data_IF_346910806155
#
_entry.id   IF_346910806155
#
_cell.length_a   1.000
_cell.length_b   1.000
_cell.length_c   1.000
_cell.angle_alpha   90.00
_cell.angle_beta   90.00
_cell.angle_gamma   90.00
#
_symmetry.space_group_name_H-M   'P 1'
#
loop_
_entity.id
_entity.type
_entity.pdbx_description
1 polymer ?
#
# COMPACT_ATOMS: atom_id res chain seq x y z
N UNK A 1 -30.28 18.41 21.47
CA UNK A 1 -29.58 18.05 22.54
C UNK A 1 -28.29 17.09 21.29
N UNK A 2 -27.35 17.44 21.97
CA UNK A 2 -26.23 16.46 21.11
C UNK A 2 -25.16 15.66 21.53
N UNK A 3 -25.25 13.99 20.77
CA UNK A 3 -23.97 13.41 20.89
C UNK A 3 -22.64 13.77 19.83
N UNK A 4 -21.44 13.44 20.83
CA UNK A 4 -20.39 13.72 20.18
C UNK A 4 -19.62 12.82 20.11
N UNK A 5 -18.46 12.49 19.67
CA UNK A 5 -17.15 11.57 19.59
C UNK A 5 -16.19 12.00 20.32
N UNK A 6 -15.58 11.41 20.93
CA UNK A 6 -14.27 11.22 21.36
C UNK A 6 -12.91 12.54 20.78
N UNK A 7 -13.20 12.06 19.88
CA UNK A 7 -11.67 13.37 18.93
C UNK A 7 -12.51 14.37 19.34
N UNK A 8 -13.58 15.34 18.66
CA UNK A 8 -14.01 16.23 19.07
C UNK A 8 -14.44 16.69 20.87
N UNK A 9 -14.78 15.84 21.81
CA UNK A 9 -14.52 16.48 23.13
C UNK A 9 -12.87 16.36 23.59
N UNK A 10 -12.54 15.95 23.02
CA UNK A 10 -10.50 15.78 23.69
C UNK A 10 -10.08 16.99 22.42
N UNK A 11 -10.67 17.61 21.57
CA UNK A 11 -10.58 18.93 20.35
C UNK A 11 -10.42 20.18 21.44
N UNK A 12 -11.72 20.03 21.90
CA UNK A 12 -12.80 21.44 22.54
C UNK A 12 -12.57 21.31 23.69
N UNK A 13 -12.56 20.23 24.79
CA UNK A 13 -11.96 20.08 26.37
C UNK A 13 -11.70 18.94 26.30
N UNK A 14 -9.98 19.33 26.38
CA UNK A 14 -8.88 18.43 26.84
C UNK A 14 -8.68 18.05 28.04
N UNK A 15 -9.31 19.02 29.01
CA UNK A 15 -8.93 18.88 30.57
C UNK A 15 -10.74 18.82 31.14
N UNK A 16 -12.27 19.21 30.60
CA UNK A 16 -13.24 19.50 31.00
C UNK A 16 -14.01 18.55 30.84
N UNK A 17 -15.31 18.05 31.26
CA UNK A 17 -16.07 17.42 30.82
C UNK A 17 -17.31 17.79 30.16
N UNK A 18 -17.36 17.05 28.89
CA UNK A 18 -18.15 18.22 27.45
C UNK A 18 -19.64 17.98 27.93
N UNK A 19 -20.06 16.96 28.86
CA UNK A 19 -21.68 16.51 28.75
C UNK A 19 -22.11 17.79 29.85
N UNK A 20 -22.99 18.42 29.47
CA UNK A 20 -23.94 19.45 29.83
C UNK A 20 -23.59 20.92 29.40
N UNK A 21 -22.21 20.64 28.49
CA UNK A 21 -21.85 22.09 27.65
C UNK A 21 -22.79 22.31 26.76
N UNK A 22 -22.59 23.30 26.03
CA UNK A 22 -23.14 23.37 24.51
C UNK A 22 -22.57 23.88 23.83
N UNK A 23 -23.41 23.20 22.45
CA UNK A 23 -22.41 23.30 20.84
C UNK A 23 -23.12 23.88 20.41
N UNK A 24 -22.61 24.76 19.55
CA UNK A 24 -23.64 25.59 17.74
C UNK A 24 -22.74 25.05 16.88
N UNK A 25 -23.72 24.87 15.81
CA UNK A 25 -23.26 24.12 14.46
C UNK A 25 -22.96 24.81 12.83
N UNK A 26 -23.58 26.58 13.61
CA UNK A 26 -23.91 27.33 12.34
C UNK A 26 -24.59 28.51 12.81
N UNK A 27 -24.44 29.88 11.85
CA UNK A 27 -25.29 30.53 12.53
C UNK A 27 -27.00 30.52 12.61
N UNK A 28 -27.33 29.38 12.00
CA UNK A 28 -29.07 28.99 12.18
C UNK A 28 -29.19 27.96 12.89
N UNK A 29 -28.28 27.34 13.44
CA UNK A 29 -28.71 26.58 14.16
C UNK A 29 -28.39 26.71 16.07
N UNK A 30 -29.88 26.37 16.25
CA UNK A 30 -30.14 26.48 17.50
C UNK A 30 -28.55 25.69 18.74
N UNK A 31 -28.28 26.27 19.82
CA UNK A 31 -27.65 25.83 20.85
C UNK A 31 -28.41 24.64 21.23
N UNK A 32 -27.61 23.52 21.09
CA UNK A 32 -27.60 22.37 22.04
C UNK A 32 -26.59 22.16 22.82
N UNK A 33 -27.31 21.63 24.15
CA UNK A 33 -26.58 20.36 25.30
C UNK A 33 -25.94 19.70 24.62
N UNK A 34 -25.22 19.09 24.93
CA UNK A 34 -24.03 17.89 25.03
C UNK A 34 -24.43 16.74 25.62
N UNK A 35 -25.20 15.79 25.16
CA UNK A 35 -25.56 14.63 26.41
C UNK A 35 -25.31 13.65 26.47
N UNK A 36 -23.85 12.96 25.60
CA UNK A 36 -23.20 11.79 25.80
C UNK A 36 -22.22 12.07 24.68
N UNK A 37 -21.05 11.12 24.65
CA UNK A 37 -19.66 10.69 24.25
C UNK A 37 -19.99 9.60 23.71
N UNK A 38 -19.52 9.39 22.13
CA UNK A 38 -19.42 7.82 21.25
C UNK A 38 -18.14 7.88 20.74
N UNK A 39 -17.60 6.23 20.60
CA UNK A 39 -16.69 6.36 20.12
C UNK A 39 -16.38 6.73 18.93
N UNK A 40 -14.88 7.18 18.16
CA UNK A 40 -15.19 7.95 17.10
C UNK A 40 -15.19 6.60 15.97
N UNK A 41 -16.12 6.75 14.93
CA UNK A 41 -16.11 6.30 14.03
C UNK A 41 -15.65 7.21 12.55
N UNK A 42 -14.53 6.18 11.78
CA UNK A 42 -14.29 6.29 10.56
C UNK A 42 -15.59 6.45 9.47
N UNK A 43 -16.02 7.44 9.19
CA UNK A 43 -17.02 7.91 8.30
C UNK A 43 -16.67 8.12 6.62
N UNK A 44 -15.32 9.10 6.58
CA UNK A 44 -15.52 9.85 4.93
C UNK A 44 -13.99 9.08 4.32
N UNK A 45 -13.30 8.55 5.17
CA UNK A 45 -11.83 7.66 4.93
C UNK A 45 -11.42 6.69 4.77
N UNK A 46 -11.00 5.91 4.78
CA UNK A 46 -10.17 4.73 5.57
C UNK A 46 -8.67 4.73 6.15
N UNK A 47 -8.31 5.88 5.18
CA UNK A 47 -6.90 5.94 5.43
C UNK A 47 -6.68 7.33 6.25
N UNK A 48 -7.48 8.21 6.08
CA UNK A 48 -7.22 9.58 6.84
C UNK A 48 -8.58 9.39 8.74
N UNK A 49 -7.53 8.95 9.40
CA UNK A 49 -8.23 9.66 10.58
C UNK A 49 -8.14 10.82 10.66
N UNK A 50 -9.63 11.26 9.78
CA UNK A 50 -9.39 12.70 9.51
C UNK A 50 -10.37 13.78 11.33
N UNK A 51 -9.34 14.15 11.88
CA UNK A 51 -9.44 14.67 12.93
C UNK A 51 -10.64 15.85 12.99
N UNK A 52 -11.44 15.72 12.08
CA UNK A 52 -13.20 16.41 11.89
C UNK A 52 -13.67 15.25 12.78
N UNK A 53 -14.00 15.79 14.00
CA UNK A 53 -14.74 15.24 14.76
C UNK A 53 -16.32 14.74 14.60
N UNK A 54 -17.07 14.14 15.03
CA UNK A 54 -18.44 14.13 14.47
C UNK A 54 -19.62 14.15 15.22
N UNK A 55 -20.50 15.03 14.90
CA UNK A 55 -21.80 15.15 15.95
C UNK A 55 -22.84 14.58 15.25
N UNK A 56 -23.46 13.60 16.08
CA UNK A 56 -24.77 12.82 15.98
C UNK A 56 -26.00 13.84 16.68
N UNK A 57 -26.94 14.04 15.65
CA UNK A 57 -28.06 14.67 16.11
C UNK A 57 -29.23 13.70 16.21
N UNK A 58 -30.47 13.66 16.88
CA UNK A 58 -31.93 13.19 16.79
C UNK A 58 -32.10 13.67 15.53
N UNK A 59 -32.87 12.57 14.52
CA UNK A 59 -33.29 13.07 13.23
C UNK A 59 -34.97 13.75 13.55
N UNK A 60 -35.77 13.75 14.45
CA UNK A 60 -36.45 14.42 15.10
C UNK A 60 -36.49 15.68 15.65
N UNK A 61 -34.59 16.15 15.55
CA UNK A 61 -34.73 17.57 16.15
C UNK A 61 -34.39 18.31 14.49
N UNK A 62 -33.83 17.94 13.52
CA UNK A 62 -33.55 17.93 12.73
C UNK A 62 -33.92 17.23 11.66
N UNK A 63 -35.59 17.07 11.06
CA UNK A 63 -35.66 16.17 10.03
C UNK A 63 -34.98 16.58 8.52
N UNK A 64 -34.00 15.80 8.04
CA UNK A 64 -33.43 16.01 6.31
C UNK A 64 -34.21 15.32 5.46
N UNK A 65 -34.55 16.49 5.05
CA UNK A 65 -35.44 15.92 3.17
C UNK A 65 -34.73 14.58 2.78
N UNK A 66 -33.57 14.57 2.60
CA UNK A 66 -32.31 13.28 2.58
C UNK A 66 -31.75 12.69 4.05
N UNK A 67 -32.34 11.24 3.79
CA UNK A 67 -31.76 10.70 4.42
C UNK A 67 -31.81 8.75 4.53
N UNK A 68 -30.23 8.95 4.50
CA UNK A 68 -29.43 7.38 5.02
C UNK A 68 -30.52 6.47 5.43
N UNK A 69 -30.61 5.16 5.04
CA UNK A 69 -31.74 4.35 5.77
C UNK A 69 -30.17 3.13 6.61
N UNK A 70 -29.66 3.23 7.30
CA UNK A 70 -28.93 1.65 7.57
C UNK A 70 -29.86 0.94 8.76
N UNK A 71 -29.86 -0.30 8.01
CA UNK A 71 -30.22 -1.58 8.81
C UNK A 71 -28.97 -2.32 9.23
N UNK A 72 -29.46 -3.05 10.46
CA UNK A 72 -28.69 -3.76 10.99
C UNK A 72 -29.41 -5.60 10.66
N UNK A 73 -28.57 -6.54 10.45
CA UNK A 73 -29.35 -7.74 10.29
C UNK A 73 -28.31 -9.08 10.71
N UNK A 74 -29.09 -10.03 11.49
CA UNK A 74 -28.27 -11.35 11.75
C UNK A 74 -27.81 -12.17 10.52
N UNK A 75 -28.58 -11.76 9.26
CA UNK A 75 -28.38 -12.69 8.22
C UNK A 75 -27.09 -13.08 7.56
N UNK A 76 -26.84 -13.96 7.07
CA UNK A 76 -25.06 -14.63 6.75
C UNK A 76 -25.06 -13.58 5.28
N UNK A 77 -26.44 -13.39 4.54
CA UNK A 77 -26.91 -13.01 2.91
C UNK A 77 -27.36 -11.84 2.97
N UNK A 78 -26.24 -10.57 3.64
CA UNK A 78 -27.36 -9.26 3.50
C UNK A 78 -27.94 -8.99 2.46
N UNK A 79 -27.44 -9.22 1.36
CA UNK A 79 -27.59 -9.22 -0.16
C UNK A 79 -29.26 -9.30 -0.30
N UNK A 80 -29.73 -10.82 0.31
CA UNK A 80 -30.94 -10.94 0.17
C UNK A 80 -31.95 -10.47 0.21
N UNK A 81 -31.67 -9.32 1.44
CA UNK A 81 -32.52 -8.38 2.06
C UNK A 81 -33.03 -6.82 1.23
N UNK A 82 -32.31 -6.61 0.18
CA UNK A 82 -32.19 -5.88 -1.15
C UNK A 82 -33.89 -5.91 -1.33
N UNK A 83 -34.46 -6.99 -1.50
CA UNK A 83 -35.83 -7.33 -2.22
C UNK A 83 -36.96 -7.13 -0.98
N UNK A 84 -36.63 -7.40 0.09
CA UNK A 84 -38.13 -7.37 1.30
C UNK A 84 -38.15 -5.92 1.63
N UNK A 85 -36.46 -5.07 1.70
CA UNK A 85 -36.48 -3.65 1.77
C UNK A 85 -37.11 -2.80 0.79
N UNK A 86 -36.98 -3.49 -0.80
CA UNK A 86 -37.51 -2.55 -1.23
C UNK A 86 -38.91 -2.74 -1.28
N UNK A 87 -39.62 -4.00 -1.39
CA UNK A 87 -41.27 -4.19 -1.26
C UNK A 87 -41.75 -3.48 0.20
N UNK A 88 -40.56 -3.59 1.19
CA UNK A 88 -41.03 -2.48 2.77
C UNK A 88 -41.02 -1.25 1.99
N UNK A 89 -40.10 -0.92 1.36
CA UNK A 89 -40.34 1.24 1.26
C UNK A 89 -41.30 1.07 0.07
N UNK A 90 -41.89 0.45 -0.42
CA UNK A 90 -42.87 0.65 -1.37
C UNK A 90 -44.01 0.74 -1.16
N UNK A 91 -44.38 0.17 0.23
CA UNK A 91 -45.63 -0.40 0.96
C UNK A 91 -45.77 1.37 1.41
N UNK A 92 -44.93 2.11 2.08
CA UNK A 92 -45.26 3.47 2.78
C UNK A 92 -45.13 3.97 1.70
N UNK A 93 -43.73 4.33 0.33
CA UNK A 93 -44.34 5.19 -0.60
C UNK A 93 -44.17 4.62 -2.03
N UNK A 94 -44.42 4.21 -3.17
CA UNK A 94 -44.55 3.74 -4.25
C UNK A 94 -43.93 4.84 -4.97
N UNK A 95 -43.60 6.03 -4.72
CA UNK A 95 -42.57 6.70 -5.70
C UNK A 95 -41.41 7.52 -5.11
N UNK A 96 -41.02 6.85 -3.76
CA UNK A 96 -39.84 6.36 -3.78
C UNK A 96 -38.59 6.39 -4.31
N UNK A 97 -37.57 7.13 -4.55
CA UNK A 97 -36.56 6.47 -5.60
C UNK A 97 -35.19 5.73 -4.57
N UNK A 98 -35.11 4.16 -4.42
CA UNK A 98 -34.31 3.31 -3.79
C UNK A 98 -33.20 3.78 -4.69
N UNK A 99 -32.12 4.66 -3.91
CA UNK A 99 -31.11 4.67 -4.71
C UNK A 99 -29.88 4.20 -3.81
N UNK A 100 -28.31 3.46 -4.64
CA UNK A 100 -27.45 2.48 -3.92
C UNK A 100 -27.71 2.21 -2.65
N UNK A 101 -28.60 1.08 -3.10
CA UNK A 101 -28.51 -0.15 -1.69
C UNK A 101 -27.65 -0.92 -2.23
N UNK A 102 -26.47 -0.67 -1.06
CA UNK A 102 -25.49 -1.42 -1.39
C UNK A 102 -25.12 -2.14 0.12
N UNK A 103 -24.11 -2.85 0.23
CA UNK A 103 -24.18 -3.48 1.48
C UNK A 103 -23.08 -3.38 2.31
N UNK A 104 -22.61 -2.68 3.75
CA UNK A 104 -21.80 -1.94 4.31
C UNK A 104 -20.48 -3.21 3.63
N UNK A 105 -20.09 -4.01 3.19
CA UNK A 105 -18.71 -4.72 2.70
C UNK A 105 -18.99 -4.02 1.15
N UNK A 106 -19.89 -3.99 0.66
CA UNK A 106 -19.76 -3.49 -0.94
C UNK A 106 -19.43 -1.93 -0.96
N UNK A 107 -19.86 -1.17 0.53
CA UNK A 107 -19.41 0.22 0.20
C UNK A 107 -17.94 0.18 0.44
N UNK A 108 -17.65 -0.55 1.22
CA UNK A 108 -16.04 -0.82 2.22
C UNK A 108 -15.26 -1.05 0.67
N UNK A 109 -15.62 -2.06 -0.21
CA UNK A 109 -15.28 -2.37 -1.49
C UNK A 109 -15.13 -1.21 -2.46
N UNK A 110 -15.98 -0.65 -2.46
CA UNK A 110 -16.34 0.44 -3.77
C UNK A 110 -15.06 1.93 -3.48
N UNK A 111 -15.06 1.95 -1.93
CA UNK A 111 -13.86 3.42 -1.68
C UNK A 111 -12.21 2.40 -1.98
N UNK A 112 -12.81 0.98 -2.32
CA UNK A 112 -10.95 0.54 -2.63
C UNK A 112 -10.78 0.76 -3.81
N UNK A 113 -11.65 0.86 -5.05
CA UNK A 113 -11.37 0.75 -6.64
C UNK A 113 -10.47 1.49 -7.03
N UNK A 114 -10.33 2.99 -6.57
CA UNK A 114 -9.65 3.84 -7.41
C UNK A 114 -8.84 3.72 -6.84
N UNK A 115 -8.21 2.93 -5.53
CA UNK A 115 -6.91 2.61 -5.36
C UNK A 115 -6.18 1.60 -5.94
N UNK A 116 -7.08 0.46 -6.03
CA UNK A 116 -6.86 -0.37 -7.41
C UNK A 116 -5.92 -0.19 -8.03
N UNK A 117 -6.61 0.64 -8.84
CA UNK A 117 -6.15 0.99 -10.08
C UNK A 117 -4.75 1.59 -10.28
N UNK A 118 -4.32 2.41 -8.83
CA UNK A 118 -2.99 3.12 -8.69
C UNK A 118 -1.98 2.22 -8.41
N UNK A 119 -2.26 1.19 -7.23
CA UNK A 119 -1.62 -0.22 -7.23
C UNK A 119 -1.13 -1.01 -8.22
N UNK A 120 -1.93 -1.00 -8.85
CA UNK A 120 -1.56 -1.94 -10.48
C UNK A 120 -1.15 -1.60 -11.60
N UNK A 121 -1.21 -0.10 -11.48
CA UNK A 121 -0.37 0.51 -12.81
C UNK A 121 1.28 0.80 -11.74
N UNK A 122 1.58 1.32 -10.62
CA UNK A 122 2.54 1.30 -10.22
C UNK A 122 3.60 -0.19 -10.04
N UNK A 123 2.56 -0.89 -9.78
CA UNK A 123 2.83 -3.09 -9.60
C UNK A 123 3.51 -3.30 -10.96
N UNK A 124 2.92 -2.45 -12.25
CA UNK A 124 2.96 -2.88 -13.60
C UNK A 124 4.75 -2.08 -14.00
N UNK A 125 4.71 -0.49 -13.18
CA UNK A 125 6.14 0.42 -13.67
C UNK A 125 7.21 -0.23 -12.73
N UNK A 126 6.97 -1.01 -11.52
CA UNK A 126 7.85 -1.47 -10.88
C UNK A 126 8.45 -2.38 -11.20
N UNK A 127 7.51 -3.47 -11.92
CA UNK A 127 7.79 -4.55 -12.39
C UNK A 127 8.88 -4.24 -13.92
N UNK A 128 8.70 -3.50 -14.74
CA UNK A 128 9.51 -3.00 -15.60
C UNK A 128 10.61 -2.20 -15.19
N UNK A 129 10.85 -1.76 -14.00
CA UNK A 129 12.23 -0.95 -13.50
C UNK A 129 12.64 -2.29 -13.12
N UNK A 130 11.80 -3.05 -12.86
CA UNK A 130 13.01 -4.54 -11.97
C UNK A 130 13.72 -5.49 -13.19
N UNK A 131 12.98 -5.44 -14.27
CA UNK A 131 13.36 -6.22 -15.21
C UNK A 131 14.39 -5.55 -16.41
N UNK A 132 14.38 -3.96 -16.30
CA UNK A 132 15.24 -2.89 -17.01
C UNK A 132 16.81 -3.22 -15.95
N UNK A 133 16.09 -3.23 -14.78
CA UNK A 133 17.39 -3.16 -13.89
C UNK A 133 18.25 -4.48 -13.78
N UNK A 134 17.29 -6.00 -14.02
CA UNK A 134 18.36 -7.17 -14.08
C UNK A 134 18.77 -7.54 -15.36
N UNK A 135 18.09 -6.44 -16.59
CA UNK A 135 18.90 -6.37 -18.00
C UNK A 135 20.08 -5.93 -18.01
N UNK A 136 19.87 -4.79 -17.66
CA UNK A 136 21.73 -3.85 -17.39
C UNK A 136 22.42 -4.47 -16.44
N UNK A 137 22.19 -5.41 -15.43
CA UNK A 137 22.77 -6.22 -14.53
C UNK A 137 23.68 -7.25 -15.16
N UNK A 138 22.63 -8.23 -16.17
CA UNK A 138 23.32 -8.64 -17.31
C UNK A 138 24.09 -7.95 -17.84
N UNK A 139 23.85 -7.11 -18.13
CA UNK A 139 24.98 -6.72 -19.24
C UNK A 139 26.13 -6.44 -18.75
N UNK A 140 26.15 -5.55 -18.18
CA UNK A 140 27.38 -4.94 -16.96
C UNK A 140 28.21 -6.16 -16.60
N UNK A 141 27.93 -7.14 -15.94
CA UNK A 141 28.57 -8.74 -15.82
C UNK A 141 29.18 -9.45 -16.63
N UNK A 142 27.88 -9.90 -17.78
CA UNK A 142 28.36 -10.44 -19.33
C UNK A 142 29.53 -9.92 -19.74
N UNK A 143 29.81 -8.56 -19.63
CA UNK A 143 30.44 -7.75 -20.89
C UNK A 143 31.84 -7.88 -20.06
N UNK A 144 31.79 -7.45 -18.39
CA UNK A 144 32.88 -7.60 -17.04
C UNK A 144 33.57 -9.17 -17.47
N UNK A 145 32.82 -10.33 -17.61
CA UNK A 145 33.22 -11.82 -17.85
C UNK A 145 33.90 -11.92 -19.20
N UNK A 146 33.70 -11.21 -19.94
CA UNK A 146 33.83 -11.20 -21.60
C UNK A 146 35.47 -10.39 -21.81
N UNK A 147 35.65 -9.44 -20.84
CA UNK A 147 36.90 -9.03 -20.75
C UNK A 147 37.82 -9.96 -20.03
N UNK A 148 37.63 -10.26 -18.67
CA UNK A 148 38.54 -10.79 -18.44
C UNK A 148 38.67 -12.64 -18.69
N UNK A 149 37.78 -13.01 -19.89
CA UNK A 149 37.60 -14.54 -20.52
C UNK A 149 39.24 -15.04 -20.59
N UNK A 150 40.15 -14.16 -20.74
CA UNK A 150 41.67 -14.61 -21.17
C UNK A 150 42.41 -14.86 -19.66
N UNK A 151 42.24 -14.07 -18.88
CA UNK A 151 42.51 -14.28 -17.60
C UNK A 151 41.89 -15.42 -16.77
N UNK A 152 40.88 -15.60 -16.34
CA UNK A 152 39.96 -16.62 -16.45
C UNK A 152 40.50 -18.04 -17.05
N UNK A 153 40.49 -17.85 -18.03
CA UNK A 153 41.48 -19.32 -18.90
C UNK A 153 42.51 -19.59 -18.79
N UNK A 154 43.49 -18.64 -18.28
CA UNK A 154 44.65 -19.24 -17.75
C UNK A 154 44.90 -19.84 -16.32
N UNK A 155 44.05 -18.80 -15.49
CA UNK A 155 43.68 -19.77 -14.59
C UNK A 155 42.82 -21.08 -13.84
N UNK A 156 42.15 -21.57 -15.42
CA UNK A 156 41.55 -22.58 -15.26
C UNK A 156 42.62 -23.83 -15.62
N UNK A 157 43.20 -23.31 -17.13
CA UNK A 157 44.38 -24.14 -16.88
C UNK A 157 45.45 -24.35 -16.25
N UNK A 158 45.50 -23.31 -15.27
CA UNK A 158 46.32 -23.95 -14.09
C UNK A 158 45.77 -24.54 -13.14
N UNK A 159 45.00 -24.70 -12.93
CA UNK A 159 44.02 -25.90 -11.70
C UNK A 159 43.01 -25.07 -11.62
N UNK A 160 42.74 -24.13 -11.33
CA UNK A 160 41.44 -23.18 -10.57
C UNK A 160 40.73 -23.57 -10.65
N UNK A 161 39.37 -23.73 -9.72
CA UNK A 161 38.14 -24.96 -9.40
C UNK A 161 37.44 -23.58 -9.73
N UNK A 162 36.23 -24.11 -10.74
CA UNK A 162 35.02 -23.78 -11.38
C UNK A 162 34.60 -22.52 -9.82
N UNK A 163 34.92 -23.04 -9.15
CA UNK A 163 33.96 -22.02 -7.96
C UNK A 163 34.49 -20.76 -7.33
N UNK A 164 35.91 -20.88 -8.03
CA UNK A 164 36.76 -19.31 -7.70
C UNK A 164 36.05 -18.20 -8.79
N UNK A 165 35.50 -18.65 -9.89
CA UNK A 165 35.60 -17.97 -11.12
C UNK A 165 33.61 -17.60 -10.74
N UNK A 166 32.89 -18.44 -10.19
CA UNK A 166 31.60 -18.10 -10.01
C UNK A 166 31.62 -17.05 -8.78
N UNK A 167 32.27 -17.26 -7.38
CA UNK A 167 32.47 -16.91 -6.43
C UNK A 167 32.86 -15.35 -6.82
N UNK A 168 33.92 -14.92 -7.85
CA UNK A 168 34.32 -13.33 -8.23
C UNK A 168 33.07 -13.11 -8.70
N UNK A 169 32.21 -13.32 -9.76
CA UNK A 169 31.48 -12.91 -10.66
C UNK A 169 29.72 -12.78 -9.41
N UNK A 170 29.77 -13.55 -9.01
CA UNK A 170 28.76 -13.07 -7.65
C UNK A 170 29.14 -12.30 -6.72
N UNK A 171 30.25 -12.11 -6.35
CA UNK A 171 31.05 -10.90 -5.51
C UNK A 171 30.67 -9.60 -5.67
N UNK A 172 30.72 -9.37 -7.46
CA UNK A 172 30.17 -8.36 -8.02
C UNK A 172 29.16 -8.22 -7.88
N UNK A 173 28.60 -9.03 -8.25
CA UNK A 173 26.79 -8.85 -8.13
C UNK A 173 26.26 -8.16 -6.78
N UNK A 174 26.47 -9.16 -6.02
CA UNK A 174 26.41 -8.61 -4.80
C UNK A 174 26.92 -7.05 -3.70
N UNK A 175 28.31 -6.30 -4.52
CA UNK A 175 28.56 -5.32 -3.96
C UNK A 175 27.97 -4.73 -4.56
N UNK A 176 27.55 -4.44 -6.06
CA UNK A 176 26.29 -3.90 -6.75
C UNK A 176 25.07 -3.85 -6.03
N UNK A 177 24.70 -5.23 -5.54
CA UNK A 177 23.36 -4.80 -4.83
C UNK A 177 23.07 -4.14 -3.66
N UNK A 178 24.51 -4.50 -2.43
CA UNK A 178 25.12 -3.71 -1.74
C UNK A 178 24.50 -2.32 -1.55
N UNK A 179 25.33 -1.80 -2.66
CA UNK A 179 25.20 -0.45 -2.88
C UNK A 179 24.02 0.53 -3.43
N UNK A 180 23.42 -0.48 -4.17
CA UNK A 180 22.41 -0.07 -4.59
C UNK A 180 20.74 -0.18 -3.96
N UNK A 181 21.23 -0.90 -2.93
CA UNK A 181 20.08 -1.30 -1.62
C UNK A 181 20.51 -0.03 -0.36
N UNK A 182 21.75 -0.08 -0.44
CA UNK A 182 21.93 1.15 0.67
C UNK A 182 21.36 2.55 -0.04
N UNK A 183 21.82 2.88 -1.26
CA UNK A 183 21.23 4.26 -1.91
C UNK A 183 19.75 4.64 -2.14
N UNK A 184 19.23 3.08 -2.32
CA UNK A 184 17.37 2.70 -2.63
C UNK A 184 17.13 3.15 -0.97
N UNK A 185 17.89 2.41 -0.46
CA UNK A 185 17.37 2.89 1.07
C UNK A 185 17.35 4.23 1.79
N UNK A 186 18.25 4.88 1.53
CA UNK A 186 18.10 6.46 1.76
C UNK A 186 17.51 6.96 0.50
N UNK A 187 16.91 7.27 -0.49
CA UNK A 187 16.51 7.52 -1.13
C UNK A 187 15.32 7.05 -1.01
N UNK A 188 14.59 6.12 -0.51
CA UNK A 188 12.84 5.84 0.35
C UNK A 188 12.92 6.53 1.47
N UNK A 189 13.75 6.70 2.08
CA UNK A 189 13.73 7.72 3.45
C UNK A 189 13.64 8.90 3.59
N UNK A 190 14.28 9.26 2.20
CA UNK A 190 14.29 10.94 1.65
C UNK A 190 13.05 11.42 1.28
N UNK A 191 12.37 10.51 0.11
CA UNK A 191 11.26 10.73 -0.27
C UNK A 191 10.06 10.57 0.31
N UNK A 192 10.21 9.71 0.95
CA UNK A 192 9.08 9.06 2.43
C UNK A 192 8.89 10.55 2.99
N UNK A 193 10.26 11.03 4.00
CA UNK A 193 9.92 12.22 4.89
C UNK A 193 9.16 13.52 3.88
N UNK A 194 9.76 13.59 2.30
CA UNK A 194 9.14 14.78 2.03
C UNK A 194 7.47 14.46 1.38
N UNK A 195 7.16 13.24 1.31
CA UNK A 195 5.75 12.90 1.06
C UNK A 195 4.93 12.92 2.31
N UNK A 196 5.39 12.64 3.30
CA UNK A 196 5.07 12.89 4.63
C UNK A 196 4.70 14.17 5.08
N UNK A 197 5.16 15.34 4.71
CA UNK A 197 4.91 16.64 4.74
C UNK A 197 3.68 16.93 3.90
N UNK A 198 2.93 16.13 3.31
CA UNK A 198 1.95 16.63 2.07
C UNK A 198 0.92 15.41 2.13
N UNK A 199 1.20 14.23 2.49
CA UNK A 199 -0.15 13.35 3.14
C UNK A 199 0.02 13.16 4.75
N UNK A 200 -1.18 13.57 5.14
CA UNK A 200 -1.27 13.18 6.47
C UNK A 200 -2.21 11.68 6.88
N UNK A 201 -1.53 10.98 7.66
CA UNK A 201 -2.21 9.61 7.97
C UNK A 201 -0.77 8.25 7.16
N UNK A 202 -0.49 8.49 6.32
CA UNK A 202 0.45 7.46 5.45
C UNK A 202 1.60 6.91 6.69
N UNK A 203 1.01 5.52 7.39
CA UNK A 203 2.39 4.80 7.92
C UNK A 203 3.65 4.71 6.99
N UNK A 204 5.04 5.78 6.87
CA UNK A 204 5.47 5.74 6.02
C UNK A 204 6.66 4.55 6.46
N UNK A 205 7.08 3.68 7.28
CA UNK A 205 7.84 3.07 7.52
C UNK A 205 7.09 1.73 8.09
N UNK A 206 6.60 0.35 7.37
CA UNK A 206 6.24 -0.51 7.28
C UNK A 206 7.60 -1.47 7.18
N UNK A 207 8.26 -1.90 8.57
CA UNK A 207 9.48 -2.53 8.52
C UNK A 207 9.32 -4.12 7.77
N UNK A 208 8.05 -4.59 7.52
CA UNK A 208 7.63 -5.82 7.04
C UNK A 208 7.96 -5.41 5.47
N UNK A 209 7.44 -4.31 4.90
CA UNK A 209 7.31 -4.21 3.26
C UNK A 209 8.96 -3.92 3.23
N UNK A 210 9.84 -3.44 3.96
CA UNK A 210 10.89 -2.85 3.56
C UNK A 210 12.03 -3.95 3.73
N UNK A 211 11.84 -4.69 4.28
CA UNK A 211 12.28 -6.54 4.20
C UNK A 211 12.21 -7.63 3.16
N UNK A 212 10.73 -7.38 2.97
CA UNK A 212 10.31 -8.53 1.61
C UNK A 212 11.07 -7.71 0.28
N UNK A 213 10.78 -6.19 0.15
CA UNK A 213 11.46 -5.24 -1.01
C UNK A 213 12.89 -5.84 -1.07
N UNK A 214 14.00 -5.77 0.07
CA UNK A 214 15.22 -6.02 -0.14
C UNK A 214 15.65 -7.59 -0.49
N UNK A 215 14.36 -8.43 -0.10
CA UNK A 215 15.32 -10.02 -0.19
C UNK A 215 14.72 -10.06 -1.68
N UNK A 216 13.29 -9.37 -2.38
CA UNK A 216 13.07 -9.40 -3.39
C UNK A 216 14.33 -9.19 -4.32
N UNK A 217 14.85 -7.69 -4.79
CA UNK A 217 15.81 -7.36 -4.95
C UNK A 217 16.83 -7.86 -5.08
N UNK A 218 17.46 -9.14 -3.85
CA UNK A 218 18.64 -9.57 -3.87
C UNK A 218 18.57 -10.90 -4.75
N UNK A 219 17.08 -11.19 -4.62
CA UNK A 219 16.80 -12.44 -5.26
C UNK A 219 16.92 -12.34 -7.00
N UNK A 220 16.55 -10.99 -7.06
CA UNK A 220 16.66 -10.24 -8.84
C UNK A 220 17.51 -10.69 -9.10
N UNK A 221 18.91 -9.48 -8.54
CA UNK A 221 20.23 -9.61 -8.74
C UNK A 221 20.89 -11.13 -8.37
N UNK A 222 20.26 -12.12 -7.85
CA UNK A 222 21.03 -13.27 -7.77
C UNK A 222 20.68 -13.81 -9.19
N UNK A 223 19.70 -13.94 -9.43
CA UNK A 223 19.22 -14.87 -10.25
C UNK A 223 19.71 -14.11 -11.95
N UNK A 224 19.92 -12.70 -12.03
CA UNK A 224 20.22 -11.75 -12.83
C UNK A 224 22.01 -12.04 -13.33
N UNK A 225 22.72 -12.21 -11.88
CA UNK A 225 24.03 -12.42 -12.11
C UNK A 225 24.13 -14.34 -12.83
N UNK A 226 23.60 -14.78 -11.97
CA UNK A 226 23.84 -16.67 -12.14
C UNK A 226 24.29 -16.27 -13.30
N UNK A 227 22.82 -16.53 -14.15
CA UNK A 227 23.19 -16.59 -15.56
C UNK A 227 24.51 -16.69 -16.62
N UNK A 228 24.72 -15.78 -16.59
CA UNK A 228 25.90 -15.39 -17.20
C UNK A 228 27.32 -15.74 -16.54
N UNK A 229 27.10 -16.11 -15.22
CA UNK A 229 27.99 -16.92 -14.44
C UNK A 229 28.05 -18.57 -14.53
N UNK A 230 26.67 -18.53 -14.72
CA UNK A 230 27.01 -20.46 -15.34
C UNK A 230 27.67 -20.39 -16.60
N UNK A 231 27.14 -19.82 -17.49
CA UNK A 231 27.51 -19.54 -18.86
C UNK A 231 29.04 -19.91 -18.81
N UNK A 232 29.52 -18.77 -17.95
CA UNK A 232 30.83 -18.71 -18.27
C UNK A 232 31.83 -19.80 -17.92
N UNK A 233 31.05 -20.70 -16.59
CA UNK A 233 31.60 -21.83 -16.31
C UNK A 233 31.94 -23.21 -17.20
N UNK A 234 30.68 -22.94 -17.88
CA UNK A 234 30.16 -24.26 -18.90
C UNK A 234 30.84 -24.15 -20.29
N UNK A 235 31.10 -22.49 -21.04
CA UNK A 235 31.63 -22.31 -22.02
C UNK A 235 33.08 -22.32 -22.27
N UNK A 236 33.87 -22.32 -21.62
CA UNK A 236 35.89 -22.06 -21.09
C UNK A 236 35.97 -23.14 -21.87
N UNK A 237 35.88 -24.57 -21.20
CA UNK A 237 36.55 -25.48 -21.60
C UNK A 237 36.37 -26.10 -22.89
N UNK A 238 35.28 -25.63 -23.78
CA UNK A 238 35.25 -26.15 -25.00
C UNK A 238 35.95 -24.78 -26.22
N UNK A 239 35.94 -23.67 -25.65
CA UNK A 239 36.55 -22.75 -26.68
C UNK A 239 38.50 -22.69 -26.40
N UNK A 240 38.66 -22.71 -24.86
CA UNK A 240 39.90 -22.87 -24.75
C UNK A 240 40.27 -24.69 -25.86
N UNK A 241 39.77 -25.06 -25.93
CA UNK A 241 40.55 -26.33 -27.00
C UNK A 241 40.49 -26.24 -28.35
N UNK A 242 39.18 -25.06 -28.87
CA UNK A 242 39.45 -24.71 -30.37
C UNK A 242 40.02 -24.01 -31.19
N UNK A 243 41.15 -22.97 -30.32
CA UNK A 243 41.79 -21.76 -31.08
C UNK A 243 43.75 -22.10 -31.23
N UNK A 244 43.31 -23.70 -31.37
CA UNK A 244 44.91 -24.01 -31.92
C UNK A 244 44.45 -24.71 -33.23
#
# INVERSE_FOLDING_TARGET
>A
MAIIDTTLAHQYWPNEDPIGQHINFGDKSPWMTIVGIVAHAKSSSLEADVKEGFYFLALAQFPNQTGEIVVRTDSTHPENMAGAMQAAIRRVDPNQPLYDLKTMEQRVDSSLVGRRFLVVLLSMFAGLALLLAALGLYGVISYSVRLRTRELGIRVALGAERGDVLRLILGQGVRLAALGLLLGLIATFVAGRALSSLLYGVSLFNPLTLVLTSILLLATVLLASYLPAHWATRVQPMVALRDE
#
